data_IF_915899897881
#
_entry.id   IF_915899897881
#
_cell.length_a   1.000
_cell.length_b   1.000
_cell.length_c   1.000
_cell.angle_alpha   90.00
_cell.angle_beta   90.00
_cell.angle_gamma   90.00
#
_symmetry.space_group_name_H-M   'P 1'
#
loop_
_entity.id
_entity.type
_entity.pdbx_description
1 polymer ?
#
# COMPACT_ATOMS: atom_id res chain seq x y z
N UNK A 1 16.38 14.07 -22.83
CA UNK A 1 15.90 12.66 -22.57
C UNK A 1 14.66 12.58 -21.76
N UNK A 2 13.32 12.02 -21.89
CA UNK A 2 12.64 12.76 -20.64
C UNK A 2 12.81 12.65 -19.34
N UNK A 3 13.25 11.38 -19.03
CA UNK A 3 14.06 11.18 -17.76
C UNK A 3 15.09 11.99 -17.25
N UNK A 4 15.99 12.55 -18.30
CA UNK A 4 16.65 13.45 -17.56
C UNK A 4 16.17 14.82 -17.01
N UNK A 5 15.15 15.35 -17.87
CA UNK A 5 14.40 16.63 -18.10
C UNK A 5 13.38 16.25 -16.68
N UNK A 6 13.03 15.31 -16.33
CA UNK A 6 12.43 14.80 -15.07
C UNK A 6 13.60 15.18 -13.92
N UNK A 7 14.53 14.50 -13.86
CA UNK A 7 15.38 14.87 -12.83
C UNK A 7 16.16 15.73 -12.69
N UNK A 8 16.24 16.78 -13.68
CA UNK A 8 16.53 18.29 -13.96
C UNK A 8 15.10 19.13 -13.08
N UNK A 9 13.74 19.00 -12.94
CA UNK A 9 12.76 19.29 -12.35
C UNK A 9 12.73 18.91 -10.88
N UNK A 10 13.39 18.32 -10.76
CA UNK A 10 13.17 17.60 -9.16
C UNK A 10 14.45 18.17 -8.70
N UNK A 11 15.58 17.93 -9.05
CA UNK A 11 16.92 18.85 -8.43
C UNK A 11 16.43 20.28 -8.57
N UNK A 12 15.90 20.99 -8.97
CA UNK A 12 15.54 22.34 -8.43
C UNK A 12 14.92 22.14 -7.41
N UNK A 13 13.89 21.70 -6.91
CA UNK A 13 13.73 21.26 -5.57
C UNK A 13 14.15 20.79 -4.39
N UNK A 14 15.16 19.81 -4.67
CA UNK A 14 15.99 19.51 -3.66
C UNK A 14 18.01 19.38 -3.96
N UNK A 15 18.42 20.32 -3.67
CA UNK A 15 19.99 20.42 -4.02
C UNK A 15 20.89 19.63 -3.36
N UNK A 16 22.01 19.22 -4.73
CA UNK A 16 22.67 18.20 -4.52
C UNK A 16 22.24 16.41 -3.96
N UNK A 17 21.29 15.91 -4.50
CA UNK A 17 20.69 15.16 -4.22
C UNK A 17 20.33 14.14 -5.89
N UNK A 18 21.06 14.48 -6.98
CA UNK A 18 20.77 13.91 -8.00
C UNK A 18 20.53 12.19 -7.79
N UNK A 19 21.74 12.10 -7.21
CA UNK A 19 22.08 10.80 -7.79
C UNK A 19 20.47 9.74 -6.42
N UNK A 20 20.33 10.29 -5.66
CA UNK A 20 19.59 10.03 -4.42
C UNK A 20 17.72 10.07 -5.34
N UNK A 21 17.97 10.77 -5.93
CA UNK A 21 16.68 11.38 -7.06
C UNK A 21 16.54 9.86 -7.67
N UNK A 22 17.53 10.13 -8.83
CA UNK A 22 17.07 8.99 -9.42
C UNK A 22 17.19 7.93 -9.06
N UNK A 23 18.18 6.92 -8.20
CA UNK A 23 16.87 5.79 -7.46
C UNK A 23 15.84 5.95 -6.82
N UNK A 24 14.98 6.93 -6.32
CA UNK A 24 13.74 6.79 -6.02
C UNK A 24 12.80 6.72 -7.68
N UNK A 25 13.75 7.67 -8.23
CA UNK A 25 12.66 7.68 -9.77
C UNK A 25 12.37 6.54 -10.06
N UNK A 26 13.37 5.74 -10.60
CA UNK A 26 13.80 4.25 -11.06
C UNK A 26 12.91 3.33 -10.43
N UNK A 27 12.97 3.54 -8.38
CA UNK A 27 12.10 2.40 -8.05
C UNK A 27 10.57 3.00 -8.24
N UNK A 28 10.55 4.29 -7.92
CA UNK A 28 8.84 4.05 -8.34
C UNK A 28 8.47 3.75 -9.68
N UNK A 29 9.22 3.84 -10.71
CA UNK A 29 8.86 3.43 -11.84
C UNK A 29 8.84 1.90 -12.33
N UNK A 30 9.49 1.50 -11.54
CA UNK A 30 9.75 0.16 -11.51
C UNK A 30 8.22 -0.88 -11.08
N UNK A 31 7.66 -0.10 -9.98
CA UNK A 31 6.23 -0.68 -9.62
C UNK A 31 5.21 -0.97 -11.05
N UNK A 32 5.38 -0.35 -12.19
CA UNK A 32 4.98 -0.23 -13.39
C UNK A 32 5.12 -1.39 -14.49
N UNK A 33 5.95 -2.02 -13.64
CA UNK A 33 7.15 -3.18 -14.62
C UNK A 33 6.38 -4.25 -13.78
N UNK A 34 6.67 -5.61 -14.28
CA UNK A 34 6.83 -6.88 -14.11
C UNK A 34 7.69 -7.35 -12.89
N UNK A 35 8.60 -6.57 -12.64
CA UNK A 35 9.62 -6.47 -11.65
C UNK A 35 10.11 -5.55 -10.80
N UNK A 36 8.98 -5.16 -9.67
CA UNK A 36 9.51 -4.70 -8.73
C UNK A 36 10.37 -4.04 -8.25
N UNK A 37 11.07 -3.21 -7.86
CA UNK A 37 12.27 -3.10 -6.90
C UNK A 37 11.88 -2.53 -5.85
N UNK A 38 12.48 -3.13 -4.80
CA UNK A 38 12.58 -2.01 -3.63
C UNK A 38 13.86 -1.16 -3.36
N UNK A 39 13.93 -0.01 -2.80
CA UNK A 39 14.91 0.74 -2.09
C UNK A 39 14.49 1.17 -0.83
N UNK A 40 15.77 1.01 0.03
CA UNK A 40 16.08 1.12 1.17
C UNK A 40 16.91 2.63 1.53
N UNK A 41 16.93 3.69 2.16
CA UNK A 41 17.57 4.83 2.30
C UNK A 41 17.92 4.81 3.96
N UNK A 42 19.48 4.88 3.78
CA UNK A 42 19.73 4.58 5.31
C UNK A 42 21.09 5.92 5.46
N UNK A 43 20.49 6.85 6.08
CA UNK A 43 21.29 8.28 6.45
C UNK A 43 21.08 8.89 7.86
N UNK A 44 22.03 9.34 8.23
CA UNK A 44 21.87 9.76 9.43
C UNK A 44 20.29 10.85 10.09
N UNK A 45 19.49 10.99 10.61
CA UNK A 45 18.82 11.88 11.24
C UNK A 45 19.01 13.06 10.47
N UNK A 46 17.96 14.09 10.16
CA UNK A 46 18.21 15.70 9.79
C UNK A 46 18.81 15.32 8.48
N UNK A 47 19.55 14.55 7.25
CA UNK A 47 20.09 15.10 6.11
C UNK A 47 18.96 14.63 5.00
N UNK A 48 17.63 14.92 5.14
CA UNK A 48 16.80 15.49 4.05
C UNK A 48 16.26 14.39 3.24
N UNK A 49 16.94 12.89 3.63
CA UNK A 49 16.48 11.73 3.13
C UNK A 49 14.81 11.93 2.81
N UNK A 50 14.26 12.16 3.71
CA UNK A 50 12.66 11.70 3.46
C UNK A 50 11.97 12.58 2.66
N UNK A 51 12.59 14.51 2.89
CA UNK A 51 12.39 15.41 1.70
C UNK A 51 12.36 14.84 0.31
N UNK A 52 13.77 14.16 0.53
CA UNK A 52 14.14 14.03 -1.17
C UNK A 52 13.15 12.96 -1.67
N UNK A 53 12.61 12.17 -0.94
CA UNK A 53 11.86 10.89 -1.36
C UNK A 53 10.33 11.23 -1.61
N UNK A 54 9.57 12.37 -0.51
CA UNK A 54 8.41 12.43 -0.60
C UNK A 54 8.19 14.10 -1.90
N UNK A 55 9.20 14.44 -2.20
CA UNK A 55 9.36 15.77 -2.89
C UNK A 55 9.62 14.75 -4.71
N UNK A 56 10.10 13.96 -4.58
CA UNK A 56 10.66 13.02 -5.90
C UNK A 56 8.97 12.87 -6.03
N UNK A 57 8.26 11.81 -4.70
CA UNK A 57 7.08 11.36 -5.15
C UNK A 57 5.75 11.99 -5.48
N UNK A 58 6.11 13.40 -5.75
CA UNK A 58 4.53 14.42 -5.75
C UNK A 58 4.74 14.19 -6.94
N UNK A 59 6.14 14.17 -8.49
CA UNK A 59 5.84 13.97 -9.58
C UNK A 59 5.50 13.05 -9.95
N UNK A 60 4.74 12.41 -9.12
CA UNK A 60 4.20 10.39 -9.98
C UNK A 60 2.36 10.95 -9.04
N UNK A 61 1.94 10.25 -10.16
CA UNK A 61 0.24 10.20 -10.05
C UNK A 61 -0.07 9.92 -8.40
N UNK A 62 -0.97 10.51 -7.86
CA UNK A 62 -1.17 10.23 -6.49
C UNK A 62 -1.81 9.01 -5.81
N UNK A 63 -2.80 8.46 -6.84
CA UNK A 63 -3.18 7.45 -6.72
C UNK A 63 -2.20 6.29 -6.81
N UNK A 64 -1.05 6.65 -7.21
CA UNK A 64 -0.06 5.40 -6.95
C UNK A 64 0.62 5.52 -6.17
N UNK A 65 0.59 6.65 -5.43
CA UNK A 65 2.07 6.57 -4.53
C UNK A 65 1.39 6.80 -3.35
N UNK A 66 1.20 5.18 -2.17
CA UNK A 66 0.50 5.21 -0.50
C UNK A 66 2.12 5.64 0.30
N UNK A 67 1.94 6.74 1.34
CA UNK A 67 2.38 6.92 2.41
C UNK A 67 1.98 6.57 3.46
N UNK A 68 2.66 5.67 4.32
CA UNK A 68 2.40 4.88 5.31
C UNK A 68 3.73 5.66 6.84
N UNK A 69 3.04 6.57 7.05
CA UNK A 69 3.70 6.85 8.82
C UNK A 69 3.27 5.99 9.90
N UNK A 70 4.45 6.01 10.38
CA UNK A 70 4.09 5.53 12.20
C UNK A 70 3.37 4.61 11.98
N UNK A 71 3.16 3.54 10.95
CA UNK A 71 2.18 2.67 10.72
C UNK A 71 3.15 1.12 11.82
N UNK A 72 2.72 0.39 12.82
CA UNK A 72 3.12 -0.42 13.05
C UNK A 72 3.05 -1.66 11.72
N UNK A 73 4.06 -2.69 11.82
CA UNK A 73 3.92 -3.83 10.86
C UNK A 73 2.40 -4.52 11.11
N UNK A 74 2.12 -4.59 12.14
CA UNK A 74 0.55 -5.16 12.24
C UNK A 74 -0.54 -3.93 11.69
N UNK A 75 -0.52 -3.18 11.66
CA UNK A 75 -1.40 -2.31 11.33
C UNK A 75 -1.20 -2.54 9.72
N UNK A 76 -0.20 -2.31 9.49
CA UNK A 76 -0.15 -3.12 7.40
C UNK A 76 -0.63 -3.87 7.23
N UNK A 77 -0.56 -5.02 8.18
CA UNK A 77 -0.71 -6.29 7.57
C UNK A 77 -2.35 -6.58 7.41
N UNK A 78 -2.90 -5.59 8.59
CA UNK A 78 -4.32 -6.01 8.53
C UNK A 78 -4.87 -4.68 7.93
N UNK A 79 -4.97 -3.75 6.88
CA UNK A 79 -4.80 -2.99 5.85
C UNK A 79 -4.98 -3.84 4.94
N UNK A 80 -3.66 -4.76 4.12
CA UNK A 80 -3.27 -5.58 3.37
C UNK A 80 -4.21 -6.51 3.14
N UNK A 81 -4.92 -6.80 4.56
CA UNK A 81 -5.95 -8.02 4.59
C UNK A 81 -6.92 -7.64 4.56
N UNK A 82 -7.76 -6.57 4.44
CA UNK A 82 -9.17 -5.92 4.63
C UNK A 82 -10.02 -6.33 3.83
N UNK A 83 -11.07 -7.05 3.39
CA UNK A 83 -11.47 -7.20 2.86
C UNK A 83 -13.00 -6.85 2.78
N UNK A 84 -14.21 -6.29 1.83
CA UNK A 84 -15.02 -6.13 2.19
C UNK A 84 -15.85 -7.04 1.09
N UNK A 85 -17.12 -6.55 1.50
CA UNK A 85 -18.19 -7.11 0.51
C UNK A 85 -18.85 -5.99 0.16
N UNK A 86 -19.91 -5.95 -1.42
CA UNK A 86 -20.92 -5.50 -1.64
C UNK A 86 -22.11 -5.71 -1.26
N UNK A 87 -23.04 -5.29 -0.61
CA UNK A 87 -24.46 -6.33 0.50
C UNK A 87 -25.42 -5.47 -0.42
N UNK A 88 -24.88 -4.19 -1.43
CA UNK A 88 -26.56 -3.85 -2.06
C UNK A 88 -25.36 -2.72 -2.43
N UNK A 89 -25.94 -2.49 -4.07
CA UNK A 89 -26.03 -1.09 -5.12
C UNK A 89 -25.00 0.01 -4.39
N UNK A 90 -23.46 -0.06 -4.27
CA UNK A 90 -22.83 0.89 -3.80
C UNK A 90 -22.59 0.77 -2.15
N UNK A 91 -23.24 -0.05 -1.42
CA UNK A 91 -22.87 -0.15 -0.08
C UNK A 91 -22.33 -1.76 0.27
N UNK A 92 -21.06 -1.03 1.14
CA UNK A 92 -19.90 -2.34 0.95
C UNK A 92 -19.82 -2.67 2.80
N UNK A 93 -19.75 -3.69 2.84
CA UNK A 93 -19.53 -3.55 4.45
C UNK A 93 -18.34 -4.58 4.21
N UNK A 94 -17.41 -4.83 5.59
CA UNK A 94 -16.35 -5.50 6.26
C UNK A 94 -16.81 -7.16 6.27
N UNK A 95 -15.94 -7.67 5.92
CA UNK A 95 -15.94 -9.21 5.16
C UNK A 95 -16.26 -9.63 6.52
N UNK A 96 -15.40 -9.72 7.98
CA UNK A 96 -15.68 -10.10 8.89
C UNK A 96 -16.83 -10.06 9.73
N UNK A 97 -17.27 -8.87 9.35
CA UNK A 97 -18.95 -8.16 9.98
C UNK A 97 -19.85 -9.92 8.91
N UNK A 98 -19.72 -9.47 7.92
CA UNK A 98 -20.67 -10.74 7.08
C UNK A 98 -20.59 -11.42 7.59
N UNK A 99 -19.47 -12.59 7.64
CA UNK A 99 -19.07 -13.71 7.98
C UNK A 99 -19.73 -13.98 9.60
N UNK A 100 -20.05 -13.13 10.21
CA UNK A 100 -19.89 -13.41 11.95
C UNK A 100 -21.37 -14.10 11.79
N UNK A 101 -22.43 -14.14 11.33
CA UNK A 101 -24.14 -14.67 11.54
C UNK A 101 -23.19 -16.22 11.58
N UNK A 102 -22.68 -16.41 10.41
CA UNK A 102 -22.13 -17.69 10.28
C UNK A 102 -21.39 -18.53 11.15
N UNK A 103 -20.53 -17.66 11.86
CA UNK A 103 -19.30 -17.88 12.66
C UNK A 103 -20.61 -19.08 13.75
N UNK A 104 -21.19 -18.26 14.14
CA UNK A 104 -22.51 -19.26 15.20
C UNK A 104 -22.48 -20.69 15.01
N UNK A 105 -23.20 -20.48 13.49
CA UNK A 105 -23.22 -21.60 13.22
C UNK A 105 -22.37 -23.01 12.87
N UNK A 106 -20.89 -22.27 12.77
CA UNK A 106 -19.59 -22.98 12.50
C UNK A 106 -19.80 -24.13 13.98
N UNK A 107 -19.81 -23.71 14.99
CA UNK A 107 -19.75 -24.94 16.20
C UNK A 107 -21.06 -25.80 16.48
N UNK A 108 -21.82 -25.69 15.78
CA UNK A 108 -23.21 -26.56 15.49
C UNK A 108 -22.71 -27.89 14.42
N UNK A 109 -22.36 -29.23 14.84
CA UNK A 109 -22.51 -30.11 13.53
C UNK A 109 -23.73 -30.47 12.85
N UNK A 110 -24.62 -29.78 12.45
CA UNK A 110 -25.70 -30.20 11.33
C UNK A 110 -25.49 -28.91 10.75
N UNK A 111 -25.21 -27.80 11.02
CA UNK A 111 -25.26 -26.37 10.49
C UNK A 111 -23.90 -26.12 9.54
N UNK A 112 -22.96 -26.85 10.37
CA UNK A 112 -21.64 -26.54 9.87
C UNK A 112 -21.10 -26.26 8.43
N UNK A 113 -22.08 -27.20 7.71
CA UNK A 113 -21.12 -27.29 6.36
C UNK A 113 -22.07 -26.51 5.49
N UNK A 114 -23.24 -26.34 5.91
CA UNK A 114 -23.93 -24.91 5.28
C UNK A 114 -23.51 -23.58 5.32
N UNK A 115 -23.09 -23.20 6.62
CA UNK A 115 -21.97 -22.22 6.94
C UNK A 115 -20.77 -21.69 6.51
N UNK A 116 -19.92 -23.36 5.96
CA UNK A 116 -18.64 -23.07 6.04
C UNK A 116 -18.96 -22.91 4.11
N UNK A 117 -20.01 -23.31 3.58
CA UNK A 117 -20.08 -23.29 2.45
C UNK A 117 -20.85 -21.47 1.54
N UNK A 118 -21.76 -21.60 2.52
CA UNK A 118 -21.72 -20.28 2.64
C UNK A 118 -20.46 -18.81 2.55
N UNK A 119 -19.95 -19.09 4.10
CA UNK A 119 -18.57 -18.66 3.95
C UNK A 119 -17.50 -18.46 2.75
N UNK A 120 -17.72 -19.38 2.07
CA UNK A 120 -16.57 -19.59 0.77
C UNK A 120 -17.37 -18.79 -0.76
N UNK A 121 -18.79 -18.73 -0.56
CA UNK A 121 -19.50 -18.19 -1.43
C UNK A 121 -19.32 -16.53 -1.00
N UNK A 122 -18.95 -15.92 -0.31
CA UNK A 122 -18.91 -14.61 0.26
C UNK A 122 -17.63 -13.95 -0.05
N UNK A 123 -16.54 -15.29 0.24
CA UNK A 123 -14.84 -15.04 -0.01
C UNK A 123 -15.16 -14.45 -1.16
N UNK A 124 -15.51 -15.40 -2.05
CA UNK A 124 -15.28 -15.57 -3.86
C UNK A 124 -16.13 -14.01 -3.86
N UNK A 125 -16.95 -13.41 -3.55
CA UNK A 125 -17.31 -12.00 -3.48
C UNK A 125 -16.57 -10.92 -3.28
N UNK A 126 -15.48 -11.13 -1.99
CA UNK A 126 -14.85 -10.13 -1.73
C UNK A 126 -14.03 -9.99 -2.22
N UNK A 127 -13.51 -7.97 -2.06
CA UNK A 127 -12.84 -7.34 -2.88
C UNK A 127 -11.51 -6.96 -1.83
N UNK A 128 -9.99 -6.45 -1.97
CA UNK A 128 -9.52 -6.09 -1.43
C UNK A 128 -10.14 -4.99 -1.79
N UNK A 129 -9.75 -3.99 -0.66
CA UNK A 129 -9.78 -2.69 -0.69
C UNK A 129 -8.59 -1.98 -0.59
N UNK A 130 -7.72 -2.45 -1.12
CA UNK A 130 -6.41 -2.21 -1.69
C UNK A 130 -5.53 -2.42 -2.85
N UNK A 131 -5.71 -2.49 -3.58
CA UNK A 131 -5.08 -3.02 -5.12
C UNK A 131 -3.59 -2.58 -4.72
N UNK A 132 -2.33 -2.76 -5.08
CA UNK A 132 -1.34 -2.69 -4.76
C UNK A 132 -0.36 -2.57 -6.49
N UNK A 133 -1.46 -2.86 -7.11
CA UNK A 133 -0.98 -2.85 -8.85
C UNK A 133 -0.67 -1.59 -9.10
N UNK A 134 0.37 -1.60 -9.57
CA UNK A 134 1.44 -0.23 -10.18
C UNK A 134 1.67 0.63 -8.79
N UNK A 135 1.55 0.20 -7.70
CA UNK A 135 1.74 1.32 -6.62
C UNK A 135 2.78 0.93 -6.24
N UNK A 136 3.32 2.32 -5.71
CA UNK A 136 4.81 2.62 -4.46
C UNK A 136 4.37 2.95 -3.30
N UNK A 137 5.14 2.20 -2.29
CA UNK A 137 4.74 2.16 -0.93
C UNK A 137 5.94 2.99 -0.03
N UNK A 138 5.78 3.95 0.40
CA UNK A 138 6.69 4.71 0.97
C UNK A 138 6.38 4.61 2.36
N UNK A 139 7.27 4.04 3.18
CA UNK A 139 7.40 3.83 4.38
C UNK A 139 8.65 4.84 4.95
N UNK A 140 7.92 5.88 5.71
CA UNK A 140 8.43 6.75 7.02
C UNK A 140 8.66 5.86 8.27
N UNK A 141 10.14 5.73 8.49
CA UNK A 141 10.45 5.45 9.66
C UNK A 141 10.36 6.31 11.12
N UNK A 142 10.01 6.13 11.97
CA UNK A 142 9.88 7.19 12.91
C UNK A 142 11.27 7.20 13.67
N UNK A 143 11.36 5.72 13.97
CA UNK A 143 12.85 5.57 14.63
C UNK A 143 13.87 6.28 13.71
N UNK A 144 13.70 6.91 12.58
CA UNK A 144 14.69 7.85 12.05
C UNK A 144 14.28 9.34 13.12
N UNK A 145 13.72 9.20 13.42
CA UNK A 145 13.78 10.76 14.53
C UNK A 145 14.10 10.29 15.97
N UNK A 146 14.78 9.32 16.30
CA UNK A 146 15.14 9.26 17.56
C UNK A 146 16.99 9.51 17.55
#
# INVERSE_FOLDING_TARGET
MIFDEIIQAISKEVIDEEDNIKQVVLTILSSYTDNPQNLRILAPSGEGKTHTVLKTAKYFPKNNVLKISEASTKSFKYMANSKVIEVSDGVFEDFDTAVEPYNAELSNPKTRKKAEKNIQELEKQAYSLLDFTNMTIIFLDSQSFG
#
